data_IF_217635816954
#
_entry.id   IF_217635816954
#
_cell.length_a   1.000
_cell.length_b   1.000
_cell.length_c   1.000
_cell.angle_alpha   90.00
_cell.angle_beta   90.00
_cell.angle_gamma   90.00
#
_symmetry.space_group_name_H-M   'P 1'
#
loop_
_entity.id
_entity.type
_entity.pdbx_description
1 polymer ?
#
# COMPACT_ATOMS: atom_id res chain seq x y z
N UNK A 1 9.60 -2.65 16.57
CA UNK A 1 9.43 -1.82 15.08
C UNK A 1 9.94 -2.07 14.21
N UNK A 2 11.50 -2.38 14.11
CA UNK A 2 11.80 -2.59 12.66
C UNK A 2 11.13 -4.20 12.05
N UNK A 3 11.10 -5.27 13.18
CA UNK A 3 10.42 -6.56 12.58
C UNK A 3 9.52 -6.48 11.78
N UNK A 4 8.61 -5.27 12.85
CA UNK A 4 7.23 -4.98 12.73
C UNK A 4 7.17 -4.67 10.21
N UNK A 5 8.01 -3.51 10.77
CA UNK A 5 8.09 -2.72 9.22
C UNK A 5 8.59 -3.99 8.23
N UNK A 6 9.45 -5.12 8.44
CA UNK A 6 9.68 -6.25 7.76
C UNK A 6 8.44 -6.98 7.29
N UNK A 7 7.73 -7.12 8.22
CA UNK A 7 6.46 -8.06 7.97
C UNK A 7 5.62 -7.41 7.32
N UNK A 8 5.22 -6.40 7.11
CA UNK A 8 4.48 -5.39 6.65
C UNK A 8 4.78 -4.93 5.23
N UNK A 9 5.94 -5.09 4.83
CA UNK A 9 6.66 -4.93 3.48
C UNK A 9 6.76 -6.39 2.77
N UNK A 10 6.26 -7.11 3.68
CA UNK A 10 6.65 -8.47 2.75
C UNK A 10 5.44 -9.28 1.93
N UNK A 11 4.19 -8.98 1.98
CA UNK A 11 3.43 -8.92 1.26
C UNK A 11 3.56 -8.51 -0.35
N UNK A 12 4.02 -6.94 -0.03
CA UNK A 12 3.96 -6.23 -1.43
C UNK A 12 4.91 -7.00 -2.03
N UNK A 13 6.26 -7.69 -1.26
CA UNK A 13 7.20 -8.70 -2.12
C UNK A 13 6.32 -9.85 -2.84
N UNK A 14 6.33 -10.78 -2.00
CA UNK A 14 5.50 -11.92 -2.84
C UNK A 14 4.50 -11.65 -3.43
N UNK A 15 3.39 -10.75 -3.63
CA UNK A 15 2.25 -10.88 -4.25
C UNK A 15 2.25 -9.60 -5.42
N UNK A 16 3.37 -8.40 -5.22
CA UNK A 16 3.64 -7.58 -6.21
C UNK A 16 2.31 -6.78 -6.75
N UNK A 17 2.48 -6.21 -7.68
CA UNK A 17 2.22 -4.84 -8.03
C UNK A 17 0.21 -5.42 -8.19
N UNK A 18 0.12 -6.64 -8.44
CA UNK A 18 -1.31 -7.20 -8.87
C UNK A 18 -1.77 -6.92 -10.21
N UNK A 19 -1.80 -8.28 -11.30
CA UNK A 19 -2.21 -8.68 -12.59
C UNK A 19 -3.57 -7.01 -13.53
N UNK A 20 -4.37 -6.34 -12.86
CA UNK A 20 -5.15 -5.28 -12.56
C UNK A 20 -4.02 -4.56 -13.09
N UNK A 21 -2.80 -3.78 -12.53
CA UNK A 21 -2.13 -2.62 -12.19
C UNK A 21 -1.46 -2.82 -13.37
N UNK A 22 -0.86 -4.03 -13.68
CA UNK A 22 -0.15 -4.05 -14.66
C UNK A 22 -0.87 -4.25 -16.15
N UNK A 23 -2.49 -4.66 -16.17
CA UNK A 23 -3.32 -4.72 -17.49
C UNK A 23 -3.23 -2.99 -17.55
N UNK A 24 -3.19 -2.18 -16.82
CA UNK A 24 -3.07 -0.56 -17.36
C UNK A 24 -1.73 0.31 -17.99
N UNK A 25 -0.87 -1.00 -17.86
CA UNK A 25 0.36 -0.46 -18.51
C UNK A 25 0.36 -0.68 -19.87
N UNK A 26 1.41 0.28 -20.47
CA UNK A 26 1.38 0.03 -22.25
C UNK A 26 2.01 -0.94 -22.89
N UNK A 27 2.64 -1.92 -21.94
CA UNK A 27 3.64 -2.67 -22.59
C UNK A 27 2.37 -4.18 -22.19
N UNK A 28 1.99 -4.22 -21.36
CA UNK A 28 1.16 -5.32 -20.92
C UNK A 28 -0.16 -5.23 -21.82
N UNK A 29 -0.74 -3.91 -21.70
CA UNK A 29 -2.12 -3.86 -22.38
C UNK A 29 -2.08 -4.33 -23.58
N UNK A 30 -0.98 -4.57 -24.25
CA UNK A 30 -0.41 -4.74 -26.11
C UNK A 30 -0.38 -6.29 -26.32
N UNK A 31 -1.63 -7.28 -25.60
CA UNK A 31 -1.28 -8.92 -26.62
C UNK A 31 -3.08 -9.42 -25.92
N UNK A 32 -3.91 -8.97 -27.09
CA UNK A 32 -4.69 -9.62 -27.90
C UNK A 32 -4.96 -8.92 -28.88
N UNK A 33 -4.55 -9.20 -30.06
CA UNK A 33 -5.11 -8.79 -31.16
C UNK A 33 -4.52 -8.25 -32.33
N UNK A 34 -3.19 -9.03 -32.89
CA UNK A 34 -2.49 -8.85 -34.20
C UNK A 34 -3.78 -8.95 -35.30
N UNK A 35 -4.63 -8.47 -35.98
CA UNK A 35 -5.16 -8.70 -37.00
C UNK A 35 -4.61 -7.30 -38.02
N UNK A 36 -3.65 -7.98 -38.74
CA UNK A 36 -4.06 -6.75 -40.02
C UNK A 36 -4.95 -6.27 -40.74
N UNK A 37 -5.28 -5.40 -40.46
CA UNK A 37 -5.84 -4.32 -41.35
C UNK A 37 -5.80 -3.03 -41.30
N UNK A 38 -5.35 -2.42 -42.19
CA UNK A 38 -5.27 -0.71 -42.52
C UNK A 38 -6.88 -0.43 -43.04
N UNK A 39 -6.41 1.24 -41.99
CA UNK A 39 -7.33 2.18 -42.43
C UNK A 39 -8.65 2.28 -42.45
N UNK A 40 -9.59 3.42 -41.24
CA UNK A 40 -10.24 4.26 -40.97
C UNK A 40 -11.42 3.78 -40.35
N UNK A 41 -10.92 3.84 -39.02
CA UNK A 41 -12.06 3.38 -37.95
C UNK A 41 -13.66 3.51 -38.04
N UNK A 42 -14.40 2.77 -38.08
CA UNK A 42 -16.21 3.07 -38.20
C UNK A 42 -16.31 2.31 -36.81
N UNK A 43 -17.52 2.59 -36.44
CA UNK A 43 -18.26 2.49 -34.81
C UNK A 43 -18.31 0.98 -34.47
N UNK A 44 -18.42 0.63 -33.50
CA UNK A 44 -19.22 -0.34 -32.54
C UNK A 44 -17.83 -1.23 -32.21
N UNK A 45 -17.66 -1.94 -30.78
CA UNK A 45 -18.41 -1.98 -29.11
C UNK A 45 -17.66 -3.15 -28.21
N UNK A 46 -17.75 -3.05 -27.39
CA UNK A 46 -18.16 -3.87 -26.38
C UNK A 46 -16.05 -3.97 -25.74
N UNK A 47 -15.92 -3.83 -24.54
CA UNK A 47 -15.02 -4.47 -23.54
C UNK A 47 -14.13 -4.16 -22.98
N UNK A 48 -13.91 -2.76 -22.59
CA UNK A 48 -12.96 -3.15 -21.21
C UNK A 48 -12.47 -1.40 -20.69
N UNK A 49 -13.92 -0.55 -20.53
CA UNK A 49 -14.11 0.36 -19.83
C UNK A 49 -14.81 0.54 -18.46
N UNK A 50 -14.56 -0.56 -17.89
CA UNK A 50 -16.16 -1.00 -16.73
C UNK A 50 -15.74 -0.18 -15.48
N UNK A 51 -15.59 1.19 -15.73
CA UNK A 51 -15.67 2.00 -14.14
C UNK A 51 -17.00 2.98 -14.08
N UNK A 52 -18.26 2.42 -15.04
CA UNK A 52 -19.33 3.11 -14.92
C UNK A 52 -20.51 1.88 -15.15
N UNK A 53 -20.69 1.25 -14.40
CA UNK A 53 -21.89 0.15 -14.70
C UNK A 53 -23.04 1.33 -14.90
N UNK A 54 -23.87 1.52 -15.87
CA UNK A 54 -25.13 2.25 -16.14
C UNK A 54 -26.20 1.04 -16.03
N UNK A 55 -27.32 1.07 -15.12
CA UNK A 55 -28.00 0.33 -14.31
C UNK A 55 -29.12 -0.26 -15.74
N UNK A 56 -28.20 -1.40 -16.25
CA UNK A 56 -29.17 -2.35 -16.79
C UNK A 56 -28.35 -3.54 -17.01
N UNK A 57 -28.01 -4.62 -15.96
CA UNK A 57 -27.68 -6.08 -16.35
C UNK A 57 -27.57 -5.99 -15.18
N UNK A 58 -27.93 -6.91 -13.89
CA UNK A 58 -27.48 -7.72 -12.64
C UNK A 58 -27.51 -9.32 -13.18
N UNK A 59 -26.02 -9.23 -14.18
CA UNK A 59 -26.15 -10.78 -14.12
C UNK A 59 -25.00 -10.90 -12.30
N UNK A 60 -25.54 -11.46 -11.83
CA UNK A 60 -24.36 -11.59 -10.58
C UNK A 60 -24.44 -13.21 -10.69
N UNK A 61 -22.93 -13.06 -11.60
CA UNK A 61 -21.86 -14.07 -10.83
C UNK A 61 -21.05 -13.53 -10.14
N UNK A 62 -21.28 -13.65 -8.54
CA UNK A 62 -20.21 -14.06 -8.15
C UNK A 62 -19.65 -14.97 -7.83
N UNK A 63 -18.72 -14.70 -8.99
CA UNK A 63 -16.83 -15.60 -8.73
C UNK A 63 -16.86 -15.60 -7.43
N UNK A 64 -17.04 -17.05 -6.71
CA UNK A 64 -15.88 -17.24 -5.41
C UNK A 64 -14.88 -16.95 -5.69
N UNK A 65 -14.10 -15.68 -5.68
CA UNK A 65 -12.92 -15.62 -5.02
C UNK A 65 -12.37 -16.37 -3.68
N UNK A 66 -11.66 -16.87 -4.22
CA UNK A 66 -10.28 -17.15 -3.09
C UNK A 66 -9.77 -16.35 -2.63
N UNK A 67 -10.22 -15.95 -1.50
CA UNK A 67 -9.62 -15.05 -0.42
C UNK A 67 -8.70 -15.73 -0.01
N UNK A 68 -7.31 -15.17 -0.84
CA UNK A 68 -6.11 -15.65 0.32
C UNK A 68 -5.86 -14.61 1.57
N UNK A 69 -6.06 -15.51 2.66
CA UNK A 69 -5.48 -15.36 4.07
C UNK A 69 -4.32 -14.91 4.34
N UNK A 70 -2.99 -15.42 3.02
CA UNK A 70 -1.88 -15.30 3.54
C UNK A 70 -1.29 -13.74 4.30
N UNK A 71 -1.41 -12.89 3.38
CA UNK A 71 -1.72 -11.05 3.65
C UNK A 71 -2.20 -10.62 4.78
N UNK A 72 -3.77 -11.01 5.17
CA UNK A 72 -4.11 -10.36 6.32
C UNK A 72 -3.37 -11.41 7.49
N UNK A 73 -2.98 -12.47 7.54
CA UNK A 73 -2.72 -13.11 8.46
C UNK A 73 -0.84 -12.88 8.85
N UNK A 74 -0.07 -12.35 8.29
CA UNK A 74 0.80 -11.49 8.29
C UNK A 74 0.78 -10.06 8.83
N UNK A 75 -0.11 -9.98 8.38
CA UNK A 75 -0.31 -8.28 8.79
C UNK A 75 -0.48 -8.67 10.46
N UNK A 76 -1.60 -9.65 10.67
CA UNK A 76 -2.30 -9.73 11.92
C UNK A 76 -0.90 -10.22 13.08
N UNK A 77 0.01 -11.19 12.25
CA UNK A 77 1.31 -11.34 13.23
C UNK A 77 2.18 -9.67 13.52
N UNK A 78 2.00 -8.97 12.91
CA UNK A 78 2.84 -7.66 12.56
C UNK A 78 2.58 -6.83 13.50
N UNK A 79 0.77 -6.80 13.60
CA UNK A 79 0.23 -6.11 14.75
C UNK A 79 0.28 -6.36 16.08
N UNK A 80 0.44 -7.93 16.07
CA UNK A 80 1.05 -8.47 17.34
C UNK A 80 2.12 -7.98 18.24
N UNK A 81 2.92 -8.40 16.71
CA UNK A 81 4.30 -7.96 17.62
C UNK A 81 4.70 -6.15 18.07
N UNK A 82 4.07 -5.18 17.11
CA UNK A 82 4.03 -3.94 17.40
C UNK A 82 3.43 -4.04 18.80
N UNK A 83 2.43 -4.52 19.28
CA UNK A 83 1.31 -3.93 20.50
C UNK A 83 2.27 -4.48 21.73
N UNK A 84 3.04 -5.56 21.23
CA UNK A 84 4.03 -6.57 22.22
C UNK A 84 5.37 -5.09 22.94
N UNK A 85 5.84 -4.98 21.74
CA UNK A 85 7.32 -3.83 21.35
C UNK A 85 6.54 -2.94 22.28
N UNK A 86 5.35 -2.46 22.27
CA UNK A 86 4.63 -0.81 22.24
C UNK A 86 4.33 -1.09 23.53
N UNK A 87 4.16 -1.84 24.44
CA UNK A 87 3.98 -2.54 25.79
C UNK A 87 5.17 -2.68 26.78
N UNK A 88 6.04 -3.12 26.28
CA UNK A 88 7.30 -3.16 26.91
C UNK A 88 7.95 -1.93 26.89
N UNK A 89 7.69 -1.27 25.67
CA UNK A 89 8.69 0.00 25.30
C UNK A 89 8.04 1.11 26.65
N UNK A 90 6.67 1.05 27.04
CA UNK A 90 6.24 1.87 27.96
C UNK A 90 6.16 1.27 29.72
N UNK A 91 6.08 0.30 29.28
CA UNK A 91 6.16 -0.35 30.87
C UNK A 91 7.97 -0.44 31.83
N UNK A 92 8.49 -1.32 30.72
CA UNK A 92 9.79 -1.64 31.19
C UNK A 92 10.77 -0.28 30.49
N UNK A 93 10.20 -0.08 29.47
CA UNK A 93 11.32 0.77 28.80
C UNK A 93 11.46 2.45 29.46
N UNK A 94 10.29 2.68 29.95
CA UNK A 94 10.15 4.18 30.34
C UNK A 94 10.62 4.25 31.92
N UNK A 95 9.98 3.24 32.80
CA UNK A 95 10.47 2.81 33.89
C UNK A 95 12.07 2.32 34.05
N UNK A 96 12.87 1.62 33.28
CA UNK A 96 14.43 1.65 33.13
C UNK A 96 15.43 2.86 32.88
N UNK A 97 14.45 4.01 31.97
CA UNK A 97 15.02 5.48 32.09
C UNK A 97 15.06 6.48 33.27
N UNK A 98 13.93 6.13 33.42
CA UNK A 98 13.20 7.09 35.23
C UNK A 98 14.28 6.79 36.14
N UNK A 99 15.05 5.58 36.53
CA UNK A 99 15.38 4.98 37.73
C UNK A 99 17.36 5.02 36.84
N UNK A 100 17.29 4.96 35.58
CA UNK A 100 19.05 5.44 35.58
C UNK A 100 18.83 6.10 35.03
N UNK A 101 18.59 7.46 34.78
CA UNK A 101 18.57 8.91 34.55
C UNK A 101 18.71 10.05 35.95
N UNK A 102 19.19 11.07 35.69
CA UNK A 102 19.13 11.85 36.87
C UNK A 102 17.92 12.37 36.45
N UNK A 103 17.36 12.80 37.86
CA UNK A 103 15.74 13.23 37.61
C UNK A 103 15.10 14.42 37.08
N UNK A 104 16.40 15.41 36.98
CA UNK A 104 16.51 16.60 36.58
C UNK A 104 16.30 16.51 34.69
N UNK A 105 16.61 15.53 34.78
CA UNK A 105 16.58 15.32 33.09
C UNK A 105 15.96 14.17 32.20
N UNK A 106 15.01 13.60 33.07
CA UNK A 106 13.96 12.56 32.75
C UNK A 106 12.96 13.07 32.34
N UNK A 107 12.26 14.10 32.68
CA UNK A 107 11.27 15.35 31.77
C UNK A 107 11.55 15.49 30.50
N UNK A 108 13.25 16.16 30.12
CA UNK A 108 13.43 16.21 29.10
C UNK A 108 13.81 15.49 28.03
N UNK A 109 14.44 14.08 28.02
CA UNK A 109 13.89 12.72 27.71
C UNK A 109 12.90 12.52 27.18
N UNK A 110 11.97 12.29 27.71
CA UNK A 110 10.22 11.99 27.89
C UNK A 110 9.68 13.01 26.63
N UNK A 111 10.59 14.25 27.12
CA UNK A 111 9.44 15.67 26.27
C UNK A 111 9.94 15.14 24.86
N UNK A 112 11.65 14.55 24.51
CA UNK A 112 11.86 14.84 23.39
C UNK A 112 11.74 12.96 22.56
N UNK A 113 11.22 12.07 23.50
CA UNK A 113 11.01 10.94 23.05
C UNK A 113 9.52 10.94 22.14
N UNK A 114 8.56 12.05 22.97
CA UNK A 114 7.14 12.17 22.56
C UNK A 114 7.23 13.14 21.26
N UNK A 115 8.09 13.96 21.35
CA UNK A 115 8.30 14.98 20.07
C UNK A 115 8.82 13.87 18.36
N UNK A 116 9.71 13.28 19.10
CA UNK A 116 10.16 11.84 18.08
C UNK A 116 9.18 11.20 17.81
N UNK A 117 8.26 10.83 18.26
CA UNK A 117 7.34 9.89 17.82
C UNK A 117 6.07 10.70 17.10
N UNK A 118 5.79 12.02 17.63
CA UNK A 118 5.04 12.92 16.92
C UNK A 118 5.60 13.10 14.93
N UNK A 119 6.77 13.41 15.10
CA UNK A 119 8.07 13.30 13.96
C UNK A 119 7.66 12.41 13.13
N UNK A 120 7.11 11.09 13.64
CA UNK A 120 7.13 9.99 12.06
C UNK A 120 5.62 9.88 11.64
N UNK A 121 4.63 10.24 12.01
CA UNK A 121 3.14 10.73 11.21
C UNK A 121 3.38 11.64 10.31
N UNK A 122 4.55 12.57 10.45
CA UNK A 122 4.70 14.04 9.62
C UNK A 122 5.77 13.65 8.34
N UNK A 123 6.56 12.79 9.16
CA UNK A 123 7.76 12.62 7.78
C UNK A 123 6.44 11.33 6.83
N UNK A 124 6.20 10.39 7.46
CA UNK A 124 5.64 9.11 6.79
C UNK A 124 4.38 9.80 6.05
N UNK A 125 3.98 10.83 6.53
CA UNK A 125 2.88 11.33 5.81
C UNK A 125 3.53 11.92 4.07
N UNK A 126 4.64 12.71 4.51
CA UNK A 126 5.35 13.40 3.51
C UNK A 126 5.74 12.23 2.29
N UNK A 127 6.63 11.78 3.18
CA UNK A 127 6.86 10.85 1.72
C UNK A 127 6.02 10.06 1.28
N UNK A 128 4.94 8.87 2.11
CA UNK A 128 3.76 8.92 1.04
C UNK A 128 3.21 9.59 0.41
N UNK A 129 2.91 10.52 0.07
CA UNK A 129 2.59 11.93 -0.53
C UNK A 129 3.48 11.84 -1.98
N UNK A 130 4.66 11.60 -1.43
CA UNK A 130 5.77 11.79 -2.37
C UNK A 130 5.53 10.20 -3.16
N UNK A 131 5.62 9.55 -2.50
CA UNK A 131 5.75 7.82 -3.38
C UNK A 131 4.36 7.79 -3.99
N UNK A 132 3.27 7.94 -3.80
CA UNK A 132 1.82 7.91 -4.40
C UNK A 132 2.03 8.58 -6.04
N UNK A 133 3.06 9.88 -6.17
CA UNK A 133 3.17 10.30 -7.34
C UNK A 133 3.93 9.37 -8.08
N UNK A 134 4.34 8.05 -7.92
CA UNK A 134 5.44 7.25 -8.66
C UNK A 134 4.48 6.11 -8.55
N UNK A 135 4.40 5.78 -10.03
CA UNK A 135 4.08 4.35 -9.94
C UNK A 135 4.52 3.65 -10.16
N UNK A 136 3.66 2.33 -9.56
CA UNK A 136 3.68 1.01 -8.49
C UNK A 136 5.14 0.59 -9.22
N UNK A 137 4.89 0.32 -10.68
CA UNK A 137 6.50 0.06 -11.46
C UNK A 137 6.63 0.91 -12.16
N UNK A 138 7.85 1.59 -11.43
CA UNK A 138 8.70 3.18 -12.43
C UNK A 138 9.10 2.66 -13.88
N UNK A 139 9.18 1.23 -14.01
CA UNK A 139 10.08 0.96 -15.41
C UNK A 139 8.87 1.16 -16.52
N UNK A 140 7.35 0.78 -15.89
CA UNK A 140 6.15 0.43 -17.19
C UNK A 140 5.65 1.94 -17.18
N UNK A 141 5.08 1.98 -18.44
CA UNK A 141 4.40 3.60 -18.53
C UNK A 141 2.66 3.17 -18.57
N UNK A 142 2.32 3.84 -17.35
CA UNK A 142 1.18 3.77 -17.26
C UNK A 142 -0.34 4.80 -18.14
N UNK A 143 -0.94 4.10 -18.26
CA UNK A 143 -2.07 4.47 -19.59
C UNK A 143 -3.08 5.78 -18.97
N UNK A 144 -2.75 5.53 -17.45
CA UNK A 144 -3.45 6.77 -16.60
C UNK A 144 -2.86 7.80 -15.77
N UNK A 145 -3.09 9.12 -16.04
CA UNK A 145 -2.17 9.82 -15.39
C UNK A 145 -2.94 10.43 -14.68
N UNK A 146 -2.15 11.07 -13.45
CA UNK A 146 -2.47 12.25 -12.35
C UNK A 146 -3.63 13.10 -12.96
N UNK A 147 -3.28 13.64 -13.91
CA UNK A 147 -3.85 14.48 -14.37
C UNK A 147 -5.24 14.10 -15.17
N UNK A 148 -5.65 13.07 -15.26
CA UNK A 148 -6.97 12.66 -15.89
C UNK A 148 -8.08 12.83 -14.92
N UNK A 149 -8.85 13.36 -15.66
CA UNK A 149 -10.36 13.79 -15.01
C UNK A 149 -11.12 12.97 -14.40
#
# INVERSE_FOLDING_TARGET
>A
IAFFCCLSMLPHFLYGSGDEALNLTKEYGSSTGSLNSSLLLPSQDKNQKLLCLDNEHRDDDWEEQEMNMIPPIILFVGQLVSGIGGSLYYTAGVSYMDDNTQKSKVPALISFSYFLKMLGPVIGYALASFTLKIYISPNLTPTITTNDP
#
